data_IF_432818814866
#
_entry.id   IF_432818814866
#
_cell.length_a   1.000
_cell.length_b   1.000
_cell.length_c   1.000
_cell.angle_alpha   90.00
_cell.angle_beta   90.00
_cell.angle_gamma   90.00
#
_symmetry.space_group_name_H-M   'P 1'
#
loop_
_entity.id
_entity.type
_entity.pdbx_description
1 polymer ?
#
# COMPACT_ATOMS: atom_id res chain seq x y z
N UNK A 1 0.64 20.39 3.04
CA UNK A 1 0.96 19.14 2.60
C UNK A 1 -0.66 18.19 2.60
N UNK A 2 -0.97 17.78 0.84
CA UNK A 2 -2.01 17.16 0.72
C UNK A 2 -1.68 15.63 0.76
N UNK A 3 -2.56 14.54 1.06
CA UNK A 3 -2.16 13.04 1.06
C UNK A 3 -3.26 12.62 0.82
N UNK A 4 -2.90 11.99 -0.49
CA UNK A 4 -4.36 11.78 -1.37
C UNK A 4 -4.19 10.06 -1.51
N UNK A 5 -5.46 9.39 -1.39
CA UNK A 5 -5.47 7.88 -1.71
C UNK A 5 -6.72 7.59 -1.85
N UNK A 6 -6.55 6.51 -1.83
CA UNK A 6 -8.04 5.49 -2.46
C UNK A 6 -9.01 5.35 -1.21
N UNK A 7 -10.25 6.36 -1.12
CA UNK A 7 -11.29 6.05 -0.50
C UNK A 7 -12.42 4.76 -0.62
N UNK A 8 -13.25 5.31 0.48
CA UNK A 8 -13.68 6.26 1.04
C UNK A 8 -13.07 6.73 2.33
N UNK A 9 -13.30 7.63 3.07
CA UNK A 9 -12.84 7.61 4.42
C UNK A 9 -13.15 6.37 5.23
N UNK A 10 -12.29 5.73 6.34
CA UNK A 10 -12.36 4.95 7.15
C UNK A 10 -12.07 3.53 6.19
N UNK A 11 -11.72 3.43 5.41
CA UNK A 11 -10.93 2.26 4.68
C UNK A 11 -9.59 1.83 5.23
N UNK A 12 -9.05 1.12 4.96
CA UNK A 12 -7.61 0.87 5.32
C UNK A 12 -6.85 1.38 4.90
N UNK A 13 -6.77 2.31 3.65
CA UNK A 13 -5.96 3.22 2.82
C UNK A 13 -6.01 4.49 4.19
N UNK A 14 -7.13 4.99 4.11
CA UNK A 14 -7.12 5.75 5.41
C UNK A 14 -6.77 5.67 6.55
N UNK A 15 -7.05 4.47 7.58
CA UNK A 15 -5.65 3.99 8.30
C UNK A 15 -4.76 4.17 8.21
N UNK A 16 -4.27 3.54 7.04
CA UNK A 16 -2.82 3.70 6.76
C UNK A 16 -1.96 5.13 6.65
N UNK A 17 -2.59 6.02 5.83
CA UNK A 17 -2.27 7.62 5.46
C UNK A 17 -2.46 7.90 7.10
N UNK A 18 -3.48 7.72 8.15
CA UNK A 18 -3.37 8.44 9.44
C UNK A 18 -2.25 7.88 10.14
N UNK A 19 -2.09 6.62 10.34
CA UNK A 19 -0.79 5.88 10.60
C UNK A 19 0.59 6.60 10.12
N UNK A 20 0.68 7.28 8.86
CA UNK A 20 1.77 7.67 8.53
C UNK A 20 1.82 8.51 8.68
N UNK A 21 0.96 9.79 8.46
CA UNK A 21 1.05 11.17 8.90
C UNK A 21 0.88 11.61 10.03
N UNK A 22 0.20 10.64 11.28
CA UNK A 22 0.66 10.75 13.00
C UNK A 22 -0.57 12.44 13.14
N UNK A 23 0.38 13.09 13.89
CA UNK A 23 -0.07 14.26 13.89
C UNK A 23 -0.09 15.38 13.04
N UNK A 24 1.03 15.12 12.01
CA UNK A 24 1.23 16.02 11.25
C UNK A 24 -0.04 16.74 10.17
N UNK A 25 0.42 18.50 10.47
CA UNK A 25 -1.03 18.83 9.94
C UNK A 25 -1.00 18.67 8.44
N UNK A 26 -1.50 18.31 7.31
CA UNK A 26 -2.38 17.82 6.06
C UNK A 26 -3.50 17.96 5.98
N UNK A 27 -3.77 17.75 4.39
CA UNK A 27 -5.55 17.61 4.23
C UNK A 27 -5.59 16.26 3.32
N UNK A 28 -6.29 15.35 3.85
CA UNK A 28 -6.71 14.15 3.07
C UNK A 28 -7.59 14.36 2.47
N UNK A 29 -7.17 13.94 1.40
CA UNK A 29 -8.27 13.61 -0.43
C UNK A 29 -8.33 12.49 -0.72
N UNK A 30 -9.26 11.83 -0.32
CA UNK A 30 -9.72 10.75 -0.97
C UNK A 30 -10.31 10.77 -2.50
N UNK A 31 -9.95 9.48 -3.13
CA UNK A 31 -10.23 9.45 -4.59
C UNK A 31 -10.74 7.81 -5.07
N UNK A 32 -12.10 8.04 -5.93
CA UNK A 32 -12.42 6.82 -6.03
C UNK A 32 -11.47 5.84 -6.61
N UNK A 33 -10.88 5.92 -7.23
CA UNK A 33 -9.70 4.86 -7.99
C UNK A 33 -8.34 5.02 -8.08
N UNK A 34 -7.29 3.88 -8.09
CA UNK A 34 -6.21 4.26 -7.46
C UNK A 34 -5.53 5.33 -8.74
N UNK A 35 -6.18 5.11 -9.92
CA UNK A 35 -5.99 5.81 -10.87
C UNK A 35 -5.90 7.02 -10.45
N UNK A 36 -7.11 7.56 -10.06
CA UNK A 36 -7.16 8.73 -9.68
C UNK A 36 -6.46 9.63 -8.56
N UNK A 37 -6.12 8.76 -7.96
CA UNK A 37 -4.91 8.99 -7.22
C UNK A 37 -3.70 9.51 -7.27
N UNK A 38 -3.42 8.57 -8.53
CA UNK A 38 -1.83 9.06 -9.03
C UNK A 38 -1.97 10.14 -9.85
N UNK A 39 -3.17 10.44 -10.83
CA UNK A 39 -3.41 11.58 -11.44
C UNK A 39 -3.70 12.60 -10.88
N UNK A 40 -4.36 12.92 -9.95
CA UNK A 40 -4.80 13.66 -9.10
C UNK A 40 -3.60 14.40 -8.26
N UNK A 41 -2.59 13.62 -7.72
CA UNK A 41 -1.37 13.70 -7.00
C UNK A 41 -0.11 14.55 -8.05
N UNK A 42 -0.51 14.26 -9.65
CA UNK A 42 0.46 14.68 -10.31
C UNK A 42 -0.21 16.31 -10.97
N UNK A 43 -1.46 16.19 -11.26
CA UNK A 43 -2.25 17.71 -11.33
C UNK A 43 -1.46 18.73 -10.08
N UNK A 44 -1.75 18.21 -8.80
CA UNK A 44 -1.53 19.10 -7.63
C UNK A 44 0.08 19.67 -7.86
N UNK A 45 0.73 18.75 -8.03
CA UNK A 45 2.48 19.35 -8.15
C UNK A 45 2.35 20.18 -9.81
N UNK A 46 1.69 19.82 -10.68
CA UNK A 46 1.49 20.78 -12.07
C UNK A 46 1.21 22.36 -11.71
N UNK A 47 0.03 22.22 -10.32
CA UNK A 47 -0.40 23.31 -10.19
C UNK A 47 0.28 24.26 -8.71
N UNK A 48 1.46 22.98 -8.69
CA UNK A 48 2.52 24.07 -7.33
C UNK A 48 1.89 23.59 -6.21
N UNK A 49 0.87 22.45 -5.74
CA UNK A 49 0.85 22.50 -4.50
C UNK A 49 1.75 21.05 -3.77
N UNK A 50 2.21 21.09 -2.88
CA UNK A 50 3.14 19.82 -2.63
C UNK A 50 2.23 18.61 -2.00
N UNK A 51 2.10 17.23 -2.76
CA UNK A 51 0.90 16.26 -3.05
C UNK A 51 2.02 15.20 -2.56
N UNK A 52 1.81 14.29 -1.98
CA UNK A 52 1.69 12.90 -1.77
C UNK A 52 0.56 11.81 -2.19
N UNK A 53 1.05 10.83 -2.68
CA UNK A 53 0.01 9.71 -3.32
C UNK A 53 -0.09 8.60 -1.89
N UNK A 54 -0.36 8.02 -1.64
CA UNK A 54 -0.77 6.92 -0.72
C UNK A 54 -1.33 5.09 -1.54
N UNK A 55 -0.83 4.18 -2.41
CA UNK A 55 -1.07 3.60 -3.20
C UNK A 55 -1.20 2.16 -1.90
N UNK A 56 -2.15 1.25 -2.25
CA UNK A 56 -2.02 -0.02 -1.77
C UNK A 56 -1.26 -1.06 -2.98
N UNK A 57 -0.17 -2.03 -2.39
CA UNK A 57 0.40 -2.59 -3.20
C UNK A 57 0.28 -4.25 -3.31
N UNK A 58 0.22 -4.73 -1.77
CA UNK A 58 0.06 -5.99 -1.89
C UNK A 58 -0.86 -6.09 -0.68
N UNK A 59 -1.68 -7.26 -0.26
CA UNK A 59 -2.28 -8.15 0.77
C UNK A 59 -1.29 -9.50 0.89
N UNK A 60 -0.81 -9.93 2.50
CA UNK A 60 -0.12 -10.82 2.52
C UNK A 60 -0.61 -11.74 2.32
N UNK A 61 -2.50 -12.22 1.84
CA UNK A 61 -3.11 -13.43 1.80
C UNK A 61 -4.07 -13.18 -0.03
N UNK A 62 -3.99 -12.21 -0.15
CA UNK A 62 -4.79 -11.93 -1.69
C UNK A 62 -3.66 -11.39 -2.99
N UNK A 63 -2.35 -11.04 -2.24
CA UNK A 63 -1.41 -10.83 -3.05
C UNK A 63 -1.27 -9.73 -4.35
N UNK A 64 -0.59 -9.32 -4.56
CA UNK A 64 -0.83 -7.35 -5.39
C UNK A 64 -2.30 -7.27 -5.51
N UNK A 65 -2.22 -5.80 -5.54
CA UNK A 65 -3.24 -5.21 -5.94
C UNK A 65 -3.22 -4.70 -7.73
N UNK A 66 -3.44 -5.31 -8.42
CA UNK A 66 -3.23 -4.97 -9.82
C UNK A 66 -3.87 -3.94 -10.38
N UNK A 67 -4.57 -3.21 -10.06
CA UNK A 67 -4.81 -1.77 -10.87
C UNK A 67 -3.46 -1.14 -10.24
N UNK A 68 -3.10 -0.86 -9.08
CA UNK A 68 -1.83 -0.20 -8.42
C UNK A 68 -0.34 -0.97 -9.39
N UNK A 69 -0.42 -2.32 -9.86
CA UNK A 69 0.20 -3.21 -10.79
C UNK A 69 0.48 -2.22 -11.86
N UNK A 70 -1.24 -2.11 -12.99
CA UNK A 70 -1.25 -1.12 -14.02
C UNK A 70 -0.56 -0.25 -14.02
N UNK A 71 -0.67 0.82 -12.80
CA UNK A 71 -0.57 2.06 -12.69
C UNK A 71 1.25 1.96 -13.03
N UNK A 72 2.06 1.08 -12.07
CA UNK A 72 3.30 1.50 -12.36
C UNK A 72 4.27 1.24 -13.38
N UNK A 73 3.53 -0.05 -14.16
CA UNK A 73 3.77 -0.67 -15.24
C UNK A 73 3.83 0.36 -16.42
N UNK A 74 2.56 1.34 -16.40
CA UNK A 74 2.12 2.09 -17.26
C UNK A 74 3.23 3.08 -17.22
N UNK A 75 3.97 3.39 -17.95
CA UNK A 75 5.07 4.46 -18.57
C UNK A 75 4.22 6.12 -19.03
N UNK A 76 2.65 6.25 -19.39
CA UNK A 76 2.26 6.94 -19.65
C UNK A 76 1.44 7.60 -18.47
N UNK A 77 0.89 6.49 -17.72
CA UNK A 77 0.52 6.74 -16.32
C UNK A 77 1.58 7.61 -15.37
N UNK A 78 1.54 6.17 -14.73
CA UNK A 78 2.88 7.15 -13.41
C UNK A 78 4.43 7.40 -13.85
N UNK A 79 5.03 6.94 -15.55
CA UNK A 79 6.18 7.75 -15.84
C UNK A 79 6.17 9.00 -15.87
N UNK A 80 5.41 8.92 -16.63
CA UNK A 80 5.06 11.03 -16.86
C UNK A 80 4.59 11.70 -15.77
N UNK A 81 4.08 11.32 -14.65
CA UNK A 81 3.60 11.98 -13.44
C UNK A 81 5.10 12.99 -12.70
N UNK A 82 6.03 11.76 -13.11
CA UNK A 82 7.27 12.28 -12.32
C UNK A 82 7.27 11.75 -10.87
N UNK A 83 6.17 10.97 -10.43
CA UNK A 83 6.00 10.75 -8.91
C UNK A 83 7.33 9.37 -8.88
N UNK A 84 7.64 9.45 -7.57
CA UNK A 84 8.51 8.20 -7.47
C UNK A 84 7.90 8.17 -5.87
N UNK A 85 8.46 6.47 -5.58
CA UNK A 85 8.22 6.02 -4.30
C UNK A 85 9.17 6.68 -3.22
N UNK A 86 8.90 7.26 -2.23
CA UNK A 86 10.15 7.33 -1.18
C UNK A 86 9.65 7.12 0.15
N UNK A 87 8.39 6.23 0.38
CA UNK A 87 8.42 5.04 1.64
C UNK A 87 7.09 4.34 1.55
N UNK A 88 7.76 3.25 2.47
CA UNK A 88 6.17 2.45 2.43
C UNK A 88 5.47 2.02 3.78
N UNK A 89 4.30 1.86 4.37
CA UNK A 89 3.56 1.55 4.87
C UNK A 89 2.82 0.32 5.12
N UNK A 90 3.82 -0.78 6.23
CA UNK A 90 2.92 -1.96 6.34
C UNK A 90 2.08 -2.02 7.48
N UNK A 91 0.36 -1.86 6.50
CA UNK A 91 -0.55 -1.72 7.80
C UNK A 91 -1.07 -3.29 8.16
N UNK A 92 -0.70 -3.76 9.39
CA UNK A 92 -1.58 -4.82 10.05
C UNK A 92 -3.43 -4.55 10.38
N UNK A 93 -3.95 -5.69 9.14
CA UNK A 93 -5.15 -5.15 9.23
C UNK A 93 -6.03 -5.67 10.05
N UNK A 94 -6.78 -5.01 11.60
CA UNK A 94 -7.58 -5.53 12.06
C UNK A 94 -9.13 -5.49 11.47
N UNK A 95 -9.90 -5.96 11.59
CA UNK A 95 -11.45 -6.51 11.84
C UNK A 95 -11.92 -6.41 12.71
N UNK A 96 -12.98 -4.94 12.90
CA UNK A 96 -13.80 -4.50 14.21
C UNK A 96 -14.83 -4.76 13.78
N UNK A 97 -15.88 -5.32 14.57
CA UNK A 97 -17.23 -5.33 14.72
C UNK A 97 -17.72 -3.63 14.84
N UNK A 98 -18.41 -2.89 14.12
CA UNK A 98 -18.62 -1.35 14.73
C UNK A 98 -20.45 -1.27 14.29
N UNK A 99 -21.04 -0.45 15.48
CA UNK A 99 -22.36 -0.79 15.93
C UNK A 99 -22.52 0.61 16.47
N UNK A 100 -23.73 1.11 15.73
CA UNK A 100 -24.23 2.67 15.98
C UNK A 100 -24.51 2.74 17.82
N UNK A 101 -24.20 3.46 18.57
CA UNK A 101 -24.82 3.52 19.73
C UNK A 101 -26.50 3.97 19.76
N UNK A 102 -26.89 3.33 21.24
CA UNK A 102 -28.21 3.69 21.11
C UNK A 102 -27.80 5.16 21.94
N UNK A 103 -29.23 5.40 22.49
CA UNK A 103 -29.94 7.01 23.08
C UNK A 103 -29.13 7.20 24.33
N UNK A 104 -28.69 5.86 24.66
CA UNK A 104 -27.98 6.34 25.97
C UNK A 104 -26.38 6.37 25.55
N UNK A 105 -26.07 5.84 24.81
CA UNK A 105 -24.12 5.89 24.41
C UNK A 105 -23.61 4.90 24.23
N UNK A 106 -24.53 3.50 24.97
CA UNK A 106 -23.78 2.16 24.71
C UNK A 106 -24.25 1.25 23.58
N UNK A 107 -23.42 0.01 23.57
CA UNK A 107 -23.34 -0.54 22.59
C UNK A 107 -24.83 -1.29 22.71
N UNK A 108 -25.54 -1.65 21.30
CA UNK A 108 -27.22 -2.43 21.52
C UNK A 108 -26.70 -4.16 21.61
N UNK A 109 -27.49 -4.86 22.30
CA UNK A 109 -26.95 -6.46 22.66
C UNK A 109 -26.42 -6.55 21.22
N UNK A 110 -25.39 -7.60 21.20
CA UNK A 110 -25.31 -8.75 19.80
C UNK A 110 -26.10 -9.32 19.30
N UNK A 111 -26.97 -10.06 20.43
CA UNK A 111 -28.47 -10.81 20.23
C UNK A 111 -29.57 -9.61 19.42
N UNK A 112 -29.25 -8.08 19.35
CA UNK A 112 -30.85 -7.23 18.82
C UNK A 112 -29.66 -6.93 16.90
N UNK A 113 -28.51 -7.33 16.72
CA UNK A 113 -28.16 -7.13 15.43
C UNK A 113 -28.87 -8.28 14.38
N UNK A 114 -29.19 -7.59 13.35
CA UNK A 114 -30.06 -8.24 12.48
C UNK A 114 -29.34 -8.58 11.25
N UNK A 115 -28.53 -7.47 11.19
CA UNK A 115 -27.90 -7.35 9.68
C UNK A 115 -25.95 -6.80 9.95
N UNK A 116 -25.12 -7.52 9.18
CA UNK A 116 -23.85 -7.11 9.02
C UNK A 116 -23.16 -6.70 7.32
N UNK A 117 -22.50 -5.86 7.26
CA UNK A 117 -22.62 -5.28 6.16
C UNK A 117 -20.93 -4.89 6.31
N UNK A 118 -20.24 -5.50 4.89
CA UNK A 118 -19.08 -5.50 4.66
C UNK A 118 -18.64 -5.67 3.36
N UNK A 119 -17.18 -5.71 3.07
CA UNK A 119 -16.77 -6.07 1.90
C UNK A 119 -17.06 -7.46 1.69
N UNK A 120 -17.29 -8.53 0.66
CA UNK A 120 -17.07 -9.53 1.13
C UNK A 120 -16.02 -10.17 1.02
N UNK A 121 -14.55 -9.69 1.03
CA UNK A 121 -13.27 -10.09 1.36
C UNK A 121 -13.35 -10.56 3.09
N UNK A 122 -14.08 -9.13 3.63
CA UNK A 122 -13.95 -9.13 4.93
C UNK A 122 -14.91 -9.76 5.80
N UNK A 123 -16.16 -10.10 5.37
CA UNK A 123 -16.87 -10.78 5.80
C UNK A 123 -16.13 -12.30 6.18
N UNK A 124 -15.79 -13.00 4.69
CA UNK A 124 -15.13 -14.16 4.70
C UNK A 124 -13.96 -14.58 5.86
N UNK A 125 -13.55 -13.46 5.85
CA UNK A 125 -12.21 -13.36 6.83
C UNK A 125 -13.32 -13.28 8.25
N UNK A 126 -14.05 -12.82 8.43
CA UNK A 126 -14.71 -13.39 9.77
C UNK A 126 -15.80 -13.92 9.71
N UNK A 127 -16.26 -15.00 9.18
CA UNK A 127 -17.39 -16.02 9.40
C UNK A 127 -17.08 -16.22 10.42
N UNK A 128 -16.06 -17.28 10.38
CA UNK A 128 -15.95 -17.90 12.07
C UNK A 128 -16.70 -17.39 13.25
N UNK A 129 -16.49 -15.81 13.24
CA UNK A 129 -16.61 -14.76 14.41
C UNK A 129 -18.47 -14.41 14.23
N UNK A 130 -18.92 -14.74 13.20
CA UNK A 130 -20.06 -13.88 12.89
C UNK A 130 -20.83 -15.34 12.98
N UNK A 131 -20.80 -16.57 12.46
CA UNK A 131 -21.16 -17.71 12.72
C UNK A 131 -21.67 -17.82 14.41
N UNK A 132 -20.45 -17.75 15.47
CA UNK A 132 -20.18 -18.16 16.46
C UNK A 132 -21.44 -17.38 17.67
N UNK A 133 -20.75 -15.83 17.27
CA UNK A 133 -21.55 -14.62 18.17
C UNK A 133 -22.74 -14.16 17.68
N UNK A 134 -23.25 -14.16 16.16
CA UNK A 134 -24.23 -13.39 15.83
C UNK A 134 -24.75 -14.44 14.41
N UNK A 135 -25.46 -15.73 14.58
CA UNK A 135 -25.64 -17.05 14.19
C UNK A 135 -26.87 -16.30 13.87
N UNK A 136 -27.58 -15.33 13.84
CA UNK A 136 -29.21 -15.38 13.41
C UNK A 136 -29.13 -13.80 12.54
N UNK A 137 -27.87 -13.22 12.37
CA UNK A 137 -27.67 -12.28 11.52
C UNK A 137 -27.60 -12.25 10.05
N UNK A 138 -27.95 -11.56 9.26
CA UNK A 138 -27.83 -11.49 7.69
C UNK A 138 -26.39 -10.93 7.44
N UNK A 139 -25.56 -11.91 6.80
CA UNK A 139 -24.56 -11.25 6.44
C UNK A 139 -24.46 -10.64 4.83
N UNK A 140 -24.53 -9.55 4.49
CA UNK A 140 -24.60 -8.43 3.78
C UNK A 140 -23.33 -8.42 2.86
N UNK A 141 -23.19 -8.28 1.62
CA UNK A 141 -21.88 -7.72 1.21
C UNK A 141 -22.54 -6.61 0.37
N UNK A 142 -21.21 -5.52 0.95
CA UNK A 142 -21.02 -4.25 0.57
C UNK A 142 -20.13 -3.62 -0.44
N UNK A 143 -19.76 -2.94 -1.04
CA UNK A 143 -18.58 -2.65 -2.00
C UNK A 143 -17.43 -2.20 -1.47
N UNK A 144 -17.27 -1.60 -0.23
CA UNK A 144 -15.69 -2.14 0.34
C UNK A 144 -16.20 -1.67 1.92
N UNK A 145 -15.21 -1.76 2.67
CA UNK A 145 -15.59 -1.56 3.95
C UNK A 145 -15.73 -0.46 4.89
N UNK A 146 -15.48 0.59 4.42
CA UNK A 146 -16.09 1.95 4.26
C UNK A 146 -17.23 2.27 4.06
N UNK A 147 -18.13 1.64 2.72
CA UNK A 147 -19.27 2.18 2.34
C UNK A 147 -20.07 1.03 2.99
N UNK A 148 -19.74 0.02 3.82
CA UNK A 148 -20.79 -0.28 5.02
C UNK A 148 -21.41 0.58 6.13
N UNK A 149 -20.53 1.58 6.50
CA UNK A 149 -20.59 2.64 7.60
C UNK A 149 -21.75 3.25 7.33
N UNK A 150 -22.38 3.89 6.17
CA UNK A 150 -23.60 4.65 5.79
C UNK A 150 -24.81 3.71 6.46
N UNK A 151 -24.34 2.48 6.06
CA UNK A 151 -25.63 1.72 6.38
C UNK A 151 -26.12 1.49 7.78
N UNK A 152 -24.92 1.70 8.83
CA UNK A 152 -25.13 1.23 9.84
C UNK A 152 -25.69 3.03 10.64
N UNK A 153 -25.22 3.66 10.33
CA UNK A 153 -25.38 5.22 10.63
C UNK A 153 -26.71 5.37 10.10
N UNK A 154 -27.62 4.85 9.29
CA UNK A 154 -29.16 5.25 8.84
C UNK A 154 -29.84 4.53 9.32
N UNK A 155 -29.49 3.26 10.20
CA UNK A 155 -30.34 2.54 11.15
C UNK A 155 -31.17 3.39 11.99
N UNK A 156 -32.30 3.33 12.32
CA UNK A 156 -32.78 3.76 13.21
C UNK A 156 -33.45 2.82 14.69
N UNK A 157 -32.90 1.78 14.65
CA UNK A 157 -32.96 0.04 15.35
C UNK A 157 -31.72 0.27 15.80
N UNK A 158 -30.86 0.79 15.20
CA UNK A 158 -29.15 0.01 15.88
C UNK A 158 -29.44 -1.54 15.72
N UNK A 159 -29.46 -1.73 15.17
CA UNK A 159 -29.88 -3.18 15.05
C UNK A 159 -28.69 -3.39 13.49
N UNK A 160 -28.32 -3.00 12.79
CA UNK A 160 -26.82 -2.81 12.22
C UNK A 160 -25.74 -2.92 12.83
N UNK A 161 -24.75 -3.91 12.30
CA UNK A 161 -23.48 -3.92 12.25
C UNK A 161 -22.67 -3.94 10.78
N UNK A 162 -21.26 -3.20 11.07
CA UNK A 162 -20.70 -3.22 9.82
C UNK A 162 -18.73 -3.91 10.29
N UNK A 163 -18.26 -4.30 9.71
CA UNK A 163 -17.10 -4.94 9.47
C UNK A 163 -16.45 -3.91 8.94
N UNK A 164 -15.48 -3.09 9.55
CA UNK A 164 -14.88 -2.25 9.16
C UNK A 164 -13.44 -1.91 10.24
N UNK A 165 -12.42 -1.30 9.76
CA UNK A 165 -11.20 -0.42 10.69
C UNK A 165 -11.80 -0.13 11.92
N UNK A 166 -11.22 -0.02 12.96
CA UNK A 166 -11.19 0.73 14.08
C UNK A 166 -11.46 1.99 13.87
N UNK A 167 -10.61 2.78 12.76
CA UNK A 167 -10.66 4.42 12.32
C UNK A 167 -11.83 4.75 12.42
N UNK A 168 -12.98 4.13 11.87
CA UNK A 168 -14.26 3.98 11.15
C UNK A 168 -15.03 4.40 12.08
N UNK A 169 -15.08 3.92 13.56
CA UNK A 169 -15.70 4.31 15.10
C UNK A 169 -15.30 5.67 15.57
N UNK A 170 -13.71 6.16 15.68
CA UNK A 170 -13.59 7.35 15.68
C UNK A 170 -14.18 8.32 15.01
N UNK A 171 -14.02 8.00 13.66
CA UNK A 171 -14.45 9.14 12.78
C UNK A 171 -15.40 9.33 11.95
N UNK A 172 -16.76 8.27 12.88
CA UNK A 172 -18.29 8.16 12.68
C UNK A 172 -19.13 7.99 14.02
N UNK A 173 -18.65 8.13 15.04
CA UNK A 173 -18.97 8.20 16.49
C UNK A 173 -19.35 6.60 16.82
N UNK A 174 -19.18 5.40 16.17
CA UNK A 174 -19.53 4.21 16.12
C UNK A 174 -18.75 3.55 17.24
N UNK A 175 -20.26 2.47 17.80
CA UNK A 175 -19.09 1.80 19.48
C UNK A 175 -18.15 0.40 18.68
N UNK A 176 -17.63 0.34 19.36
CA UNK A 176 -16.72 -1.07 18.96
C UNK A 176 -17.07 -2.27 19.66
N UNK A 177 -17.93 -3.03 19.17
CA UNK A 177 -18.44 -4.17 20.03
C UNK A 177 -17.27 -5.06 19.98
N UNK A 178 -16.80 -5.41 18.98
CA UNK A 178 -15.62 -6.39 19.03
C UNK A 178 -14.63 -5.86 18.60
N UNK A 179 -13.03 -6.24 18.34
CA UNK A 179 -12.04 -5.94 17.95
C UNK A 179 -11.03 -7.15 17.39
N UNK A 180 -10.41 -7.05 16.56
CA UNK A 180 -9.89 -8.19 15.67
C UNK A 180 -10.11 -9.87 15.56
N UNK A 181 -11.50 -9.31 15.08
CA UNK A 181 -12.78 -10.69 15.00
C UNK A 181 -11.95 -11.29 13.50
N UNK A 182 -10.88 -11.09 12.74
CA UNK A 182 -10.73 -11.74 11.78
C UNK A 182 -10.66 -13.15 12.00
N UNK A 183 -10.26 -14.16 11.19
CA UNK A 183 -9.80 -15.73 11.57
C UNK A 183 -8.00 -15.72 11.19
N UNK A 184 -7.57 -14.78 10.49
CA UNK A 184 -6.13 -15.00 10.32
C UNK A 184 -5.45 -13.67 11.37
N UNK A 185 -4.74 -13.68 11.95
CA UNK A 185 -4.03 -12.63 12.90
C UNK A 185 -3.18 -11.62 11.85
N UNK A 186 -2.48 -12.32 11.10
CA UNK A 186 -1.25 -11.85 10.57
C UNK A 186 -1.07 -11.34 9.17
N UNK A 187 -2.17 -10.81 8.84
CA UNK A 187 -3.08 -10.04 7.74
C UNK A 187 -2.16 -8.73 7.99
N UNK A 188 -1.28 -8.17 6.46
CA UNK A 188 -0.77 -7.08 6.20
C UNK A 188 -0.97 -6.45 4.72
N UNK A 189 -1.53 -5.11 4.92
CA UNK A 189 -1.20 -4.63 3.67
C UNK A 189 -0.63 -3.78 3.72
N UNK A 190 0.73 -3.25 2.47
CA UNK A 190 1.76 -2.76 2.19
C UNK A 190 0.98 -2.05 0.90
N UNK A 191 1.31 -0.28 1.51
CA UNK A 191 0.89 0.63 0.75
C UNK A 191 2.43 1.36 0.27
N UNK A 192 2.19 2.01 -1.13
CA UNK A 192 3.44 2.84 -1.37
C UNK A 192 3.31 4.19 -1.02
N UNK A 193 4.03 5.12 -0.48
CA UNK A 193 3.91 6.55 -0.08
C UNK A 193 4.82 6.89 -1.24
N UNK A 194 4.37 7.73 -2.25
CA UNK A 194 4.43 8.24 -3.46
C UNK A 194 4.41 9.65 -3.45
N UNK A 195 5.72 10.62 -4.11
CA UNK A 195 6.06 12.30 -4.55
C UNK A 195 6.53 12.54 -5.43
N UNK A 196 6.84 13.93 -6.02
CA UNK A 196 7.20 14.04 -7.37
C UNK A 196 8.85 14.72 -6.52
N UNK A 197 8.89 15.48 -5.79
CA UNK A 197 10.33 16.16 -5.23
C UNK A 197 10.41 15.90 -3.54
N UNK A 198 10.56 14.64 -3.22
CA UNK A 198 11.06 14.40 -2.39
C UNK A 198 11.87 14.80 -1.64
N UNK A 199 12.91 16.33 -2.06
CA UNK A 199 13.83 16.71 -1.71
C UNK A 199 13.38 19.05 -1.51
N UNK A 200 12.11 18.55 -1.78
CA UNK A 200 11.59 19.88 -1.43
C UNK A 200 11.31 20.17 -0.55
N UNK A 201 11.87 21.00 0.65
CA UNK A 201 12.18 21.64 1.98
C UNK A 201 10.82 21.23 2.38
N UNK A 202 9.51 21.44 2.15
CA UNK A 202 8.34 21.02 2.95
C UNK A 202 7.82 20.16 2.89
N UNK A 203 8.38 18.93 1.79
CA UNK A 203 7.97 17.41 1.65
C UNK A 203 8.82 17.06 2.62
N UNK A 204 10.39 17.17 2.38
CA UNK A 204 11.33 16.53 3.09
C UNK A 204 11.15 16.88 4.56
N UNK A 205 10.81 18.09 5.14
CA UNK A 205 10.47 17.63 6.21
C UNK A 205 8.92 16.87 6.55
N UNK A 206 8.20 17.29 5.94
CA UNK A 206 7.09 16.77 6.47
C UNK A 206 6.88 14.64 6.30
N UNK A 207 7.99 14.35 5.45
CA UNK A 207 8.40 13.31 4.95
C UNK A 207 8.87 12.32 6.43
N UNK A 208 10.03 13.38 6.96
CA UNK A 208 10.63 13.25 8.37
C UNK A 208 10.30 13.45 9.67
N UNK A 209 8.98 14.12 9.35
CA UNK A 209 7.94 14.00 10.97
C UNK A 209 7.28 12.91 10.94
N UNK A 210 6.71 12.40 10.04
CA UNK A 210 5.76 11.24 9.69
C UNK A 210 6.78 9.80 10.06
N UNK A 211 8.05 9.81 9.58
CA UNK A 211 8.90 8.55 9.35
C UNK A 211 9.32 8.79 11.26
N UNK A 212 9.87 9.94 11.69
CA UNK A 212 10.30 10.06 13.33
C UNK A 212 8.53 9.17 14.26
N UNK A 213 7.39 9.30 13.98
CA UNK A 213 6.45 8.61 14.30
C UNK A 213 6.39 6.96 13.59
N UNK A 214 7.12 6.41 13.13
CA UNK A 214 7.07 5.09 12.87
C UNK A 214 8.37 4.01 13.34
N UNK A 215 9.16 4.67 13.98
CA UNK A 215 10.56 4.08 14.41
C UNK A 215 11.48 3.24 13.54
N UNK A 216 11.76 4.01 12.39
CA UNK A 216 12.72 3.34 11.09
C UNK A 216 14.02 3.35 11.85
N UNK A 217 14.52 2.22 12.61
CA UNK A 217 16.06 2.29 12.95
C UNK A 217 17.00 1.21 11.73
N UNK A 218 16.33 0.96 10.70
CA UNK A 218 16.71 0.39 9.37
C UNK A 218 17.81 0.47 8.68
N UNK A 219 18.91 -0.20 8.25
CA UNK A 219 20.13 0.67 7.24
C UNK A 219 19.63 -0.55 5.99
N UNK A 220 18.38 -0.81 5.86
CA UNK A 220 17.97 -1.40 4.61
C UNK A 220 17.33 -0.47 4.17
N UNK A 221 17.69 -0.59 2.65
CA UNK A 221 16.88 0.58 1.44
C UNK A 221 16.38 -0.68 0.48
N UNK A 222 15.44 -0.19 -0.07
CA UNK A 222 14.61 -0.72 -1.26
C UNK A 222 14.16 -0.23 -2.43
N UNK A 223 14.17 -0.44 -3.34
CA UNK A 223 14.14 0.36 -4.71
C UNK A 223 13.15 -0.02 -5.49
N UNK A 224 12.08 0.40 -6.63
CA UNK A 224 11.27 -0.30 -7.43
C UNK A 224 11.72 -0.45 -8.54
N UNK A 225 12.13 -1.27 -9.19
CA UNK A 225 12.56 -1.35 -10.76
C UNK A 225 11.48 -1.54 -11.56
N UNK A 226 11.22 -0.71 -12.85
CA UNK A 226 10.19 -1.22 -13.92
C UNK A 226 11.64 -1.43 -15.26
N UNK A 227 11.27 -2.46 -15.95
CA UNK A 227 12.05 -3.10 -17.25
C UNK A 227 10.87 -2.91 -17.87
N UNK A 228 10.68 -2.72 -18.91
CA UNK A 228 9.96 -2.37 -20.22
C UNK A 228 10.48 -3.28 -21.29
N UNK A 229 9.80 -4.28 -21.75
CA UNK A 229 10.22 -4.84 -22.92
C UNK A 229 9.27 -4.76 -24.26
N UNK A 230 9.79 -4.24 -25.06
CA UNK A 230 9.06 -4.02 -26.74
C UNK A 230 7.92 -5.37 -27.08
N UNK A 231 6.82 -4.75 -27.41
CA UNK A 231 5.99 -5.87 -28.22
C UNK A 231 6.79 -6.91 -29.13
N UNK A 232 7.51 -6.55 -29.80
CA UNK A 232 8.64 -7.17 -30.58
C UNK A 232 9.11 -8.49 -30.59
N UNK A 233 9.35 -8.45 -28.79
CA UNK A 233 10.33 -9.48 -28.37
C UNK A 233 9.54 -10.46 -27.48
N UNK A 234 8.58 -11.48 -27.67
CA UNK A 234 7.89 -12.13 -26.86
C UNK A 234 8.60 -13.08 -26.08
N UNK A 235 9.74 -13.38 -26.42
CA UNK A 235 10.65 -14.54 -25.70
C UNK A 235 11.95 -13.25 -25.38
N UNK A 236 11.80 -12.87 -23.63
CA UNK A 236 12.93 -12.26 -23.29
C UNK A 236 12.56 -12.11 -21.75
N UNK A 237 11.34 -11.55 -21.81
CA UNK A 237 10.85 -11.45 -20.00
C UNK A 237 11.09 -12.35 -19.20
N UNK A 238 10.91 -13.90 -19.50
CA UNK A 238 10.60 -15.14 -18.74
C UNK A 238 12.65 -15.35 -18.28
N UNK A 239 13.20 -14.74 -19.28
CA UNK A 239 14.76 -15.45 -19.06
C UNK A 239 15.43 -14.27 -18.26
N UNK A 240 14.79 -12.76 -18.60
CA UNK A 240 14.92 -11.79 -17.56
C UNK A 240 14.61 -12.43 -16.03
N UNK A 241 13.48 -12.75 -15.77
CA UNK A 241 13.02 -13.35 -14.39
C UNK A 241 13.96 -14.35 -13.93
N UNK A 242 14.02 -15.00 -14.85
CA UNK A 242 15.01 -16.37 -14.24
C UNK A 242 16.71 -15.96 -14.22
N UNK A 243 16.99 -14.60 -14.85
CA UNK A 243 18.04 -14.45 -14.50
C UNK A 243 17.88 -13.10 -13.10
N UNK A 244 17.18 -12.76 -13.03
CA UNK A 244 16.86 -11.80 -11.45
C UNK A 244 17.13 -12.76 -10.19
N UNK A 245 15.99 -13.66 -10.75
CA UNK A 245 15.98 -14.54 -9.77
C UNK A 245 17.39 -15.55 -9.23
N UNK A 246 18.20 -15.62 -10.42
CA UNK A 246 20.02 -16.43 -10.08
C UNK A 246 20.47 -15.42 -9.73
N UNK A 247 20.44 -14.27 -9.57
CA UNK A 247 21.59 -13.25 -9.06
C UNK A 247 21.28 -13.60 -7.85
N UNK A 248 23.12 -13.58 -7.25
CA UNK A 248 23.13 -13.56 -6.02
C UNK A 248 24.08 -12.97 -5.11
N UNK A 249 25.27 -12.48 -6.36
CA UNK A 249 26.04 -11.30 -6.05
C UNK A 249 25.70 -10.31 -5.88
N UNK A 250 26.34 -9.44 -4.46
CA UNK A 250 25.90 -8.29 -3.39
C UNK A 250 26.95 -7.23 -4.28
N UNK A 251 26.67 -5.86 -4.40
CA UNK A 251 26.07 -5.51 -2.90
C UNK A 251 24.48 -5.08 -2.48
N UNK A 252 23.79 -5.92 -3.77
CA UNK A 252 21.80 -6.29 -3.71
C UNK A 252 21.80 -7.29 -3.17
N UNK A 253 21.09 -7.75 -1.92
CA UNK A 253 21.15 -9.07 -1.19
C UNK A 253 19.99 -9.81 -1.72
N UNK A 254 18.50 -8.98 -2.17
CA UNK A 254 17.08 -9.67 -2.61
C UNK A 254 16.67 -9.17 -3.27
N UNK A 255 16.19 -9.95 -4.82
CA UNK A 255 15.59 -9.21 -5.46
C UNK A 255 14.45 -10.08 -5.06
N UNK A 256 13.16 -9.56 -4.79
CA UNK A 256 11.69 -9.53 -4.29
C UNK A 256 10.44 -9.13 -5.30
N UNK A 257 9.53 -9.56 -4.85
CA UNK A 257 8.39 -9.49 -5.49
C UNK A 257 8.15 -9.10 -6.60
N UNK A 258 8.73 -9.95 -7.65
CA UNK A 258 8.70 -9.86 -9.03
C UNK A 258 7.71 -10.08 -9.82
N UNK A 259 6.89 -8.78 -10.28
CA UNK A 259 5.40 -8.73 -11.13
C UNK A 259 5.66 -8.81 -12.43
N UNK A 260 4.78 -9.02 -13.34
CA UNK A 260 4.81 -8.88 -14.88
C UNK A 260 3.23 -8.34 -14.93
N UNK A 261 3.03 -7.28 -15.95
CA UNK A 261 2.07 -7.44 -16.70
C UNK A 261 2.05 -6.57 -18.48
N UNK A 262 1.06 -6.82 -18.82
CA UNK A 262 1.03 -6.37 -20.48
C UNK A 262 0.52 -4.99 -20.25
N UNK A 263 1.32 -4.27 -21.21
CA UNK A 263 0.93 -2.68 -21.41
C UNK A 263 0.75 -2.84 -22.80
N UNK A 264 0.17 -1.47 -23.33
CA UNK A 264 -0.23 -0.94 -24.87
C UNK A 264 1.23 -0.99 -25.65
N UNK A 265 2.36 -0.86 -24.46
CA UNK A 265 3.79 -0.93 -24.95
C UNK A 265 5.31 -2.05 -25.79
N UNK A 266 4.20 -3.28 -24.50
CA UNK A 266 4.68 -4.46 -24.50
C UNK A 266 4.58 -4.96 -22.98
N UNK A 267 5.65 -6.11 -22.96
CA UNK A 267 5.40 -6.96 -21.38
C UNK A 267 6.40 -5.54 -20.21
N UNK A 268 6.04 -5.22 -18.96
CA UNK A 268 6.45 -4.50 -17.96
C UNK A 268 6.33 -5.52 -16.53
N UNK A 269 7.97 -5.68 -16.49
CA UNK A 269 8.17 -6.23 -15.17
C UNK A 269 8.72 -5.83 -13.99
N UNK A 270 7.95 -5.97 -13.13
CA UNK A 270 8.07 -4.63 -12.02
C UNK A 270 8.87 -5.37 -10.98
N UNK A 271 9.79 -5.44 -9.78
CA UNK A 271 10.41 -5.89 -8.76
C UNK A 271 11.26 -4.80 -7.65
N UNK A 272 11.11 -5.55 -6.85
CA UNK A 272 11.91 -4.92 -5.59
C UNK A 272 13.54 -5.19 -5.22
N UNK A 273 14.56 -4.44 -4.98
CA UNK A 273 15.57 -4.85 -4.61
C UNK A 273 15.82 -4.31 -3.50
N UNK A 274 16.27 -4.92 -2.77
CA UNK A 274 17.03 -4.79 -0.68
C UNK A 274 18.18 -4.77 -0.69
N UNK A 275 19.04 -3.37 -0.39
CA UNK A 275 19.96 -3.13 -0.62
C UNK A 275 20.64 -2.83 1.14
N UNK A 276 21.61 -3.05 1.88
CA UNK A 276 22.72 -2.81 2.97
C UNK A 276 23.61 -1.87 2.70
N UNK A 277 22.82 -0.72 3.46
CA UNK A 277 24.27 0.65 3.41
C UNK A 277 25.31 -0.27 4.29
N UNK A 278 26.22 -0.01 3.49
CA UNK A 278 27.47 -0.47 3.76
C UNK A 278 28.47 0.35 5.01
N UNK A 279 28.15 -0.21 6.26
CA UNK A 279 29.27 0.71 6.91
C UNK A 279 30.52 1.01 6.70
N UNK A 280 31.15 1.86 6.69
CA UNK A 280 32.76 1.98 6.35
C UNK A 280 33.76 1.23 6.54
N UNK A 281 33.95 0.23 5.52
CA UNK A 281 35.53 -0.27 5.73
C UNK A 281 36.08 -0.32 4.18
N UNK A 282 37.09 0.09 4.11
CA UNK A 282 37.79 0.09 2.73
C UNK A 282 37.51 -1.56 1.54
N UNK A 283 37.88 -0.39 0.47
CA UNK A 283 38.60 -1.40 -0.48
C UNK A 283 36.92 -2.59 -1.63
N UNK A 284 36.22 -1.58 -2.05
CA UNK A 284 35.45 -2.45 -2.97
C UNK A 284 34.98 -1.02 -3.72
N UNK A 285 34.94 -1.58 -5.58
CA UNK A 285 35.12 -0.39 -6.71
C UNK A 285 33.80 0.66 -6.33
N UNK A 286 34.55 2.21 -6.15
CA UNK A 286 33.48 3.52 -6.21
C UNK A 286 32.19 3.40 -6.98
N UNK A 287 31.43 3.19 -5.51
CA UNK A 287 29.81 3.22 -5.59
C UNK A 287 29.37 4.24 -4.97
N UNK A 288 29.11 5.37 -5.79
CA UNK A 288 28.82 6.80 -5.39
C UNK A 288 27.61 6.62 -4.97
N UNK A 289 27.00 7.66 -4.23
CA UNK A 289 25.47 7.48 -3.71
C UNK A 289 24.30 7.87 -5.28
N UNK A 290 25.22 7.95 -6.21
CA UNK A 290 24.69 7.96 -7.65
C UNK A 290 24.03 6.63 -8.05
N UNK A 291 25.00 5.88 -8.00
CA UNK A 291 24.95 4.60 -8.38
C UNK A 291 23.37 3.96 -7.73
N UNK A 292 22.27 4.04 -8.47
CA UNK A 292 20.86 3.55 -8.27
C UNK A 292 21.17 2.35 -8.89
N UNK A 293 20.18 1.17 -8.33
CA UNK A 293 20.45 -0.11 -8.67
C UNK A 293 19.86 -0.37 -10.29
N UNK A 294 19.67 0.56 -11.07
CA UNK A 294 19.23 0.68 -12.38
C UNK A 294 20.53 0.46 -13.13
N UNK A 295 21.74 0.74 -12.41
CA UNK A 295 23.36 0.71 -13.34
C UNK A 295 23.49 -1.37 -12.90
N UNK A 296 23.23 -2.06 -12.02
CA UNK A 296 23.27 -3.31 -12.12
C UNK A 296 22.36 -3.82 -12.73
N UNK A 297 21.43 -3.35 -12.67
CA UNK A 297 20.10 -4.40 -14.22
C UNK A 297 20.89 -3.88 -15.35
N UNK A 298 21.51 -2.81 -15.54
CA UNK A 298 21.81 -2.91 -17.26
C UNK A 298 22.84 -3.56 -17.34
N UNK A 299 23.75 -3.56 -15.95
CA UNK A 299 25.18 -4.64 -16.14
C UNK A 299 24.81 -5.99 -16.36
N UNK A 300 23.50 -6.62 -16.20
CA UNK A 300 23.37 -7.84 -16.93
C UNK A 300 23.02 -7.42 -18.33
N UNK A 301 23.78 -8.12 -18.83
CA UNK A 301 24.35 -7.85 -20.45
C UNK A 301 23.31 -8.14 -21.02
N UNK A 302 22.01 -8.89 -21.17
CA UNK A 302 20.99 -9.64 -21.66
C UNK A 302 19.71 -8.76 -21.93
N UNK A 303 19.66 -7.64 -21.81
CA UNK A 303 18.24 -6.71 -22.49
C UNK A 303 18.13 -6.32 -23.77
N UNK A 304 16.93 -6.82 -23.91
CA UNK A 304 16.73 -7.13 -25.46
C UNK A 304 16.66 -6.10 -26.17
N UNK A 305 16.91 -5.21 -27.24
CA UNK A 305 17.11 -4.20 -28.27
C UNK A 305 15.56 -3.35 -27.94
N UNK A 306 15.85 -2.37 -27.40
CA UNK A 306 14.39 -1.29 -26.92
C UNK A 306 13.99 -1.30 -26.19
N UNK A 307 14.45 -2.06 -24.85
CA UNK A 307 14.13 -2.26 -23.67
C UNK A 307 14.28 -0.98 -22.69
N UNK A 308 13.63 -0.59 -22.12
CA UNK A 308 14.04 0.20 -21.02
C UNK A 308 13.85 -0.08 -19.28
N UNK A 309 14.83 0.71 -18.72
CA UNK A 309 14.82 0.39 -17.20
C UNK A 309 14.37 1.62 -16.45
N UNK A 310 13.55 2.03 -15.43
CA UNK A 310 13.45 3.20 -14.84
C UNK A 310 13.48 2.82 -13.12
N UNK A 311 14.31 3.27 -12.50
CA UNK A 311 13.99 3.20 -10.49
C UNK A 311 12.91 4.32 -10.38
N UNK A 312 11.75 3.17 -9.68
CA UNK A 312 10.46 4.15 -10.21
C UNK A 312 10.54 4.73 -8.56
N UNK A 313 11.66 4.70 -7.27
CA UNK A 313 11.65 4.81 -6.20
C UNK A 313 13.15 4.22 -5.47
N UNK A 314 13.56 4.91 -4.23
CA UNK A 314 14.43 3.99 -3.36
C UNK A 314 13.92 4.96 -1.80
N UNK A 315 13.16 3.84 -1.09
CA UNK A 315 13.13 4.25 0.74
C UNK A 315 14.07 3.23 1.18
N UNK A 316 13.69 3.65 2.83
CA UNK A 316 14.11 2.77 3.82
C UNK A 316 12.93 1.69 4.74
N UNK A 317 13.75 0.62 3.95
CA UNK A 317 12.56 -0.23 4.20
C UNK A 317 12.18 -0.38 6.12
N UNK A 318 10.70 -0.38 6.36
CA UNK A 318 10.10 -0.51 7.72
C UNK A 318 11.06 -1.44 8.52
N UNK A 319 11.57 -1.45 9.84
CA UNK A 319 11.56 -2.66 10.87
C UNK A 319 10.72 -3.84 11.33
N UNK A 320 9.62 -3.49 10.99
CA UNK A 320 8.07 -4.40 11.25
C UNK A 320 8.07 -5.41 9.59
N UNK A 321 8.98 -4.67 8.79
CA UNK A 321 8.75 -5.75 7.45
C UNK A 321 9.90 -7.11 7.48
N UNK A 322 10.69 -6.61 8.74
CA UNK A 322 12.14 -7.84 8.67
C UNK A 322 11.22 -9.36 9.61
N UNK A 323 10.51 -8.95 10.23
CA UNK A 323 10.08 -9.91 11.00
C UNK A 323 9.42 -11.28 10.16
N UNK A 324 8.63 -10.54 9.44
CA UNK A 324 7.89 -11.88 8.52
C UNK A 324 8.58 -12.19 7.17
N UNK A 325 10.11 -12.41 7.30
CA UNK A 325 11.07 -12.57 6.04
C UNK A 325 11.90 -13.96 6.98
N UNK A 326 11.81 -14.27 7.62
CA UNK A 326 12.47 -15.34 8.81
C UNK A 326 11.25 -16.83 8.51
N UNK A 327 11.30 -17.34 7.72
CA UNK A 327 10.75 -18.81 7.61
C UNK A 327 11.71 -18.92 6.19
#
# INVERSE_FOLDING_TARGET
>A
MQVIFLGPLGTYSHEAVRCFVGQSACQLIPQDTINDVVVYASEQWGMGHSAIAVLPISNSFLGIVEETLSCLASSALFGQTGLVVVDEIPLPIQHSLLVKPDASGESPSLASIKEVHSHPQALGQCAQYLERNLPQAQVIPSKSTGAAIPLVLQSSECDVAAIASTISAELYGLNVCARSIQTMKDNVTRFYVCTKKPDQTDVARFLSECRTTSKISSSMRRSLIRVQVPKSNNMDAQNIIEQLRSSSEAPWNAVQNIHTTTTSTGESILFEVDSQMASRASSHPHLSDTDTPTSWVQAMNSLPDGSSIACLGTWTVPDSLRSNTAI
#
